data_IF_867106395157
#
_entry.id   IF_867106395157
#
_cell.length_a   1.000
_cell.length_b   1.000
_cell.length_c   1.000
_cell.angle_alpha   90.00
_cell.angle_beta   90.00
_cell.angle_gamma   90.00
#
_symmetry.space_group_name_H-M   'P 1'
#
loop_
_entity.id
_entity.type
_entity.pdbx_description
1 polymer ?
#
# COMPACT_ATOMS: atom_id res chain seq x y z
N UNK A 1 -5.13 5.01 -11.91
CA UNK A 1 -4.61 4.46 -11.09
C UNK A 1 -4.75 2.57 -11.37
N UNK A 2 -6.23 2.73 -11.11
CA UNK A 2 -6.38 0.95 -11.49
C UNK A 2 -6.43 0.73 -12.81
N UNK A 3 -6.28 1.67 -13.74
CA UNK A 3 -5.66 1.67 -15.47
C UNK A 3 -4.21 1.30 -15.51
N UNK A 4 -3.05 1.49 -14.42
CA UNK A 4 -2.02 1.24 -14.63
C UNK A 4 -1.57 -0.49 -14.14
N UNK A 5 -2.27 -0.45 -12.67
CA UNK A 5 -2.59 -1.90 -12.02
C UNK A 5 -3.01 -3.12 -12.96
N UNK A 6 -3.99 -2.46 -13.76
CA UNK A 6 -4.71 -3.43 -14.67
C UNK A 6 -3.81 -4.05 -16.06
N UNK A 7 -2.85 -3.27 -16.48
CA UNK A 7 -1.60 -3.53 -17.26
C UNK A 7 -3.01 -3.66 -18.94
N UNK A 8 -4.31 -3.52 -19.00
CA UNK A 8 -5.34 -3.20 -19.91
C UNK A 8 -5.13 -2.66 -20.92
N UNK A 9 -5.45 -3.00 -22.12
CA UNK A 9 -5.24 -1.94 -23.26
C UNK A 9 -6.46 -1.47 -23.45
N UNK A 10 -6.62 -0.02 -23.30
CA UNK A 10 -7.68 0.69 -23.46
C UNK A 10 -8.33 1.03 -25.32
N UNK A 11 -9.19 0.46 -25.62
CA UNK A 11 -10.23 0.70 -26.92
C UNK A 11 -10.53 2.18 -26.88
N UNK A 12 -10.41 3.14 -27.56
CA UNK A 12 -11.36 4.09 -27.86
C UNK A 12 -11.72 4.07 -29.00
N UNK A 13 -13.09 4.00 -29.41
CA UNK A 13 -13.62 3.42 -31.34
C UNK A 13 -14.47 4.48 -31.01
N UNK A 14 -14.18 5.31 -32.33
CA UNK A 14 -15.28 6.68 -32.93
C UNK A 14 -16.56 6.26 -33.30
N UNK A 15 -17.45 6.72 -32.81
CA UNK A 15 -19.19 5.92 -33.10
C UNK A 15 -19.60 7.33 -34.15
N UNK A 16 -19.94 6.80 -35.35
CA UNK A 16 -20.63 7.62 -36.24
C UNK A 16 -21.80 6.84 -36.25
N UNK A 17 -22.76 8.05 -37.19
CA UNK A 17 -24.28 7.45 -37.17
C UNK A 17 -24.57 8.73 -38.29
N UNK A 18 -25.06 8.12 -39.33
CA UNK A 18 -25.55 9.03 -40.51
C UNK A 18 -26.86 9.23 -39.59
N UNK A 19 -28.18 10.27 -40.06
CA UNK A 19 -29.60 10.84 -40.03
C UNK A 19 -29.92 9.96 -39.80
N UNK A 20 -30.09 8.31 -40.57
CA UNK A 20 -31.33 7.47 -39.62
C UNK A 20 -30.46 6.08 -40.01
N UNK A 21 -29.35 5.80 -39.66
CA UNK A 21 -29.01 4.37 -39.77
C UNK A 21 -28.58 4.08 -38.53
N UNK A 22 -28.13 2.76 -38.21
CA UNK A 22 -27.79 2.25 -37.37
C UNK A 22 -26.08 2.67 -36.84
N UNK A 23 -25.96 2.48 -35.49
CA UNK A 23 -24.50 3.68 -35.05
C UNK A 23 -23.58 2.37 -36.07
N UNK A 24 -22.08 3.38 -36.38
CA UNK A 24 -21.05 2.36 -37.20
C UNK A 24 -19.85 3.03 -36.26
N UNK A 25 -19.06 2.00 -36.22
CA UNK A 25 -18.01 1.82 -35.38
C UNK A 25 -16.79 2.09 -36.51
N UNK A 26 -15.88 3.73 -36.18
CA UNK A 26 -15.18 4.18 -36.84
C UNK A 26 -13.70 3.84 -36.79
N UNK A 27 -12.34 4.62 -36.50
CA UNK A 27 -11.29 4.65 -36.36
C UNK A 27 -11.54 3.92 -34.42
N UNK A 28 -10.10 2.70 -34.64
CA UNK A 28 -9.80 2.44 -33.48
C UNK A 28 -8.83 2.47 -33.06
N UNK A 29 -8.53 3.88 -31.43
CA UNK A 29 -7.09 3.65 -31.51
C UNK A 29 -7.17 3.48 -30.13
N UNK A 30 -5.99 2.56 -29.88
CA UNK A 30 -5.09 1.92 -28.96
C UNK A 30 -4.39 2.92 -27.86
N UNK A 31 -4.81 2.79 -26.38
CA UNK A 31 -4.06 3.24 -25.62
C UNK A 31 -3.61 2.72 -24.45
N UNK A 32 -2.04 2.34 -24.05
CA UNK A 32 -1.84 1.48 -22.97
C UNK A 32 -1.91 2.51 -21.86
N UNK A 33 -1.88 1.88 -20.46
CA UNK A 33 -1.77 2.66 -19.38
C UNK A 33 0.02 2.33 -19.60
N UNK A 34 0.71 3.22 -19.03
CA UNK A 34 2.13 3.97 -19.06
C UNK A 34 2.47 5.08 -17.86
N UNK A 35 3.74 4.69 -16.87
CA UNK A 35 4.22 5.57 -16.64
C UNK A 35 3.44 6.61 -15.47
N UNK A 36 2.50 6.48 -15.14
CA UNK A 36 1.95 6.92 -14.09
C UNK A 36 2.19 6.32 -12.89
N UNK A 37 2.69 7.12 -11.87
CA UNK A 37 3.24 6.87 -10.21
C UNK A 37 1.92 7.85 -9.12
N UNK A 38 1.43 7.01 -8.35
CA UNK A 38 0.38 8.06 -7.47
C UNK A 38 1.45 8.63 -6.65
N UNK A 39 0.99 9.93 -6.30
CA UNK A 39 2.16 10.91 -5.57
C UNK A 39 1.73 10.04 -3.93
N UNK A 40 2.92 10.68 -3.06
CA UNK A 40 2.72 9.91 -1.99
C UNK A 40 2.25 10.31 -0.74
N UNK A 41 1.72 11.98 -1.26
CA UNK A 41 0.82 12.44 -0.14
C UNK A 41 -0.61 12.90 -1.53
N UNK A 42 -1.86 12.98 -0.70
CA UNK A 42 -3.03 13.75 -1.86
C UNK A 42 -3.20 12.73 -2.71
N UNK A 43 -2.96 11.37 -2.53
CA UNK A 43 -3.59 10.07 -3.66
C UNK A 43 -5.26 9.64 -2.51
N UNK A 44 -5.81 9.06 -3.72
CA UNK A 44 -7.60 9.09 -2.93
C UNK A 44 -7.08 7.05 -2.44
N UNK A 45 -7.75 7.03 -1.51
CA UNK A 45 -7.84 5.40 -1.11
C UNK A 45 -8.77 4.56 -2.07
N UNK A 46 -7.86 3.63 -2.27
CA UNK A 46 -8.86 2.35 -3.18
C UNK A 46 -7.82 0.94 -2.30
N UNK A 47 -8.64 0.07 -1.72
CA UNK A 47 -8.09 -1.09 -0.61
C UNK A 47 -7.63 -1.66 -1.58
N UNK A 48 -6.36 -2.49 -1.87
CA UNK A 48 -5.45 -3.70 -2.86
C UNK A 48 -4.94 -2.96 -3.12
N UNK A 49 -5.23 -1.36 -4.23
CA UNK A 49 -4.66 -0.67 -5.12
C UNK A 49 -4.12 0.52 -4.63
N UNK A 50 -4.54 1.19 -3.56
CA UNK A 50 -3.94 2.23 -3.32
C UNK A 50 -4.60 2.68 -1.87
N UNK A 51 -3.55 1.43 -0.88
CA UNK A 51 -3.84 1.49 0.38
C UNK A 51 -2.72 2.33 1.35
N UNK A 52 -2.92 1.73 2.60
CA UNK A 52 -1.78 1.93 3.49
C UNK A 52 -0.79 1.22 2.88
N UNK A 53 -0.83 0.22 2.85
CA UNK A 53 0.58 -0.85 2.13
C UNK A 53 1.13 -0.95 0.91
N UNK A 54 0.25 -0.38 0.04
CA UNK A 54 0.99 0.08 -1.33
C UNK A 54 1.63 1.20 -1.05
N UNK A 55 1.00 2.59 -0.26
CA UNK A 55 1.67 3.61 0.19
C UNK A 55 3.40 3.22 0.77
N UNK A 56 3.06 2.55 1.81
CA UNK A 56 4.35 1.74 2.30
C UNK A 56 5.54 1.03 1.37
N UNK A 57 4.85 0.84 0.44
CA UNK A 57 5.67 0.30 -0.69
C UNK A 57 5.99 1.32 -1.59
N UNK A 58 5.59 2.14 -2.08
CA UNK A 58 5.60 3.26 -2.88
C UNK A 58 6.73 4.22 -2.47
N UNK A 59 6.98 4.20 -1.41
CA UNK A 59 7.54 4.90 0.08
C UNK A 59 9.10 4.56 0.10
N UNK A 60 9.11 3.06 -0.02
CA UNK A 60 10.23 2.30 0.54
C UNK A 60 11.03 2.61 -1.35
N UNK A 61 10.20 2.23 -2.03
CA UNK A 61 10.52 2.04 -3.56
C UNK A 61 11.36 3.35 -4.43
N UNK A 62 10.93 4.23 -3.48
CA UNK A 62 11.34 5.88 -4.29
C UNK A 62 12.09 6.21 -3.56
N UNK A 63 11.70 6.29 -2.28
CA UNK A 63 12.71 7.16 -1.11
C UNK A 63 14.24 6.06 -0.47
N UNK A 64 13.89 5.18 -0.63
CA UNK A 64 15.17 4.11 0.10
C UNK A 64 15.14 2.99 -1.03
N UNK A 65 14.78 2.99 -2.27
CA UNK A 65 15.47 2.31 -3.19
C UNK A 65 15.18 0.69 -2.97
N UNK A 66 14.06 0.14 -2.33
CA UNK A 66 13.79 -1.06 -1.61
C UNK A 66 12.29 -1.43 -2.29
N UNK A 67 12.12 -2.72 -3.00
CA UNK A 67 11.55 -3.52 -3.27
C UNK A 67 10.33 -3.97 -2.41
N UNK A 68 9.60 -3.92 -2.09
CA UNK A 68 8.58 -4.77 -0.85
C UNK A 68 7.94 -5.79 -1.03
N UNK A 69 7.74 -6.55 -0.86
CA UNK A 69 6.84 -7.95 -1.58
C UNK A 69 5.34 -7.44 -1.50
N UNK A 70 4.71 -7.61 -2.32
CA UNK A 70 3.20 -7.32 -2.48
C UNK A 70 2.17 -8.85 -2.30
N UNK A 71 1.74 -8.46 -0.94
CA UNK A 71 1.21 -9.54 -0.60
C UNK A 71 -0.48 -9.25 -0.84
N UNK A 72 -1.06 -10.59 -0.78
CA UNK A 72 -2.77 -10.10 -1.04
C UNK A 72 -3.26 -10.32 0.15
N UNK A 73 -4.30 -8.63 0.42
CA UNK A 73 -4.69 -8.00 1.33
C UNK A 73 -6.15 -8.04 1.39
N UNK A 74 -7.64 -9.16 1.31
CA UNK A 74 -9.01 -8.94 1.61
C UNK A 74 -9.24 -7.92 1.66
N UNK A 75 -10.01 -7.35 1.47
CA UNK A 75 -11.10 -6.42 2.50
C UNK A 75 -11.56 -7.01 3.55
N UNK A 76 -11.53 -6.61 4.72
CA UNK A 76 -11.77 -7.18 6.30
C UNK A 76 -11.20 -8.48 6.49
N UNK A 77 -9.80 -8.39 6.13
CA UNK A 77 -9.40 -9.69 6.70
C UNK A 77 -8.74 -9.59 8.19
N UNK A 78 -9.03 -8.66 9.10
CA UNK A 78 -8.57 -8.06 10.12
C UNK A 78 -9.93 -8.94 11.21
N UNK A 79 -11.06 -9.14 10.73
CA UNK A 79 -11.97 -9.53 11.39
C UNK A 79 -12.03 -11.42 11.40
N UNK A 80 -11.34 -11.54 11.32
CA UNK A 80 -11.04 -13.17 11.42
C UNK A 80 -10.84 -13.52 12.67
N UNK A 81 -9.93 -12.74 13.83
CA UNK A 81 -9.50 -12.78 14.70
C UNK A 81 -8.33 -13.60 15.36
N UNK A 82 -7.69 -14.09 13.83
CA UNK A 82 -6.08 -15.07 13.48
C UNK A 82 -5.21 -14.35 12.62
N UNK A 83 -5.92 -13.43 11.27
CA UNK A 83 -5.11 -13.28 11.12
C UNK A 83 -3.98 -12.40 11.49
N UNK A 84 -2.61 -12.62 10.76
CA UNK A 84 -1.14 -11.89 11.69
C UNK A 84 -0.55 -10.83 9.97
N UNK A 85 -1.19 -10.75 9.47
CA UNK A 85 -1.22 -10.58 7.33
C UNK A 85 0.28 -9.27 7.81
N UNK A 86 0.48 -8.05 8.55
CA UNK A 86 1.67 -7.41 8.57
C UNK A 86 2.76 -8.41 9.56
N UNK A 87 2.68 -9.06 10.77
CA UNK A 87 3.42 -9.43 11.10
C UNK A 87 4.26 -10.93 10.72
N UNK A 88 3.14 -11.89 10.18
CA UNK A 88 3.94 -12.29 8.70
C UNK A 88 4.58 -12.24 7.95
N UNK A 89 4.06 -11.28 7.23
CA UNK A 89 4.90 -11.03 6.14
C UNK A 89 6.49 -9.84 6.33
N UNK A 90 6.19 -8.83 7.09
CA UNK A 90 7.13 -8.12 7.47
C UNK A 90 8.24 -9.14 8.01
N UNK A 91 8.37 -9.91 8.49
CA UNK A 91 9.58 -10.43 9.17
C UNK A 91 9.92 -10.94 7.93
N UNK A 92 9.00 -12.12 7.11
CA UNK A 92 9.78 -12.59 6.18
C UNK A 92 10.05 -11.56 4.74
N UNK A 93 9.63 -10.46 5.16
CA UNK A 93 10.43 -8.81 4.28
C UNK A 93 11.72 -8.66 4.74
N UNK A 94 12.20 -9.07 5.69
CA UNK A 94 13.52 -8.35 6.19
C UNK A 94 13.30 -7.57 7.66
N UNK A 95 12.12 -7.62 8.41
CA UNK A 95 11.59 -6.31 9.11
C UNK A 95 12.00 -7.16 10.91
N UNK A 96 12.67 -6.57 11.33
CA UNK A 96 12.25 -6.88 12.93
C UNK A 96 11.90 -5.96 13.80
N UNK A 97 11.50 -6.20 14.93
CA UNK A 97 10.35 -5.43 16.13
C UNK A 97 11.55 -3.75 16.34
N UNK A 98 11.42 -2.92 16.12
CA UNK A 98 12.26 -2.22 17.17
C UNK A 98 12.22 -2.08 18.54
N UNK A 99 13.26 -2.12 19.47
CA UNK A 99 12.86 -2.60 20.85
C UNK A 99 12.40 -0.95 21.45
N UNK A 100 11.81 -1.26 22.38
CA UNK A 100 11.11 -0.82 23.45
C UNK A 100 12.05 0.56 23.83
N UNK A 101 11.75 2.10 23.45
CA UNK A 101 12.45 3.06 24.35
C UNK A 101 13.71 3.01 23.05
N UNK A 102 13.68 2.46 22.02
CA UNK A 102 14.50 2.89 21.15
C UNK A 102 14.13 4.12 20.53
N UNK A 103 14.77 5.07 19.59
CA UNK A 103 14.32 6.53 18.95
C UNK A 103 13.84 5.64 17.34
N UNK A 104 12.96 6.09 17.24
CA UNK A 104 12.23 6.03 15.63
C UNK A 104 13.48 6.39 14.56
N UNK A 105 13.56 5.58 13.53
CA UNK A 105 14.23 6.33 12.61
C UNK A 105 13.49 6.44 11.15
N UNK A 106 14.13 7.40 10.05
CA UNK A 106 12.73 7.25 8.93
C UNK A 106 13.04 6.06 7.94
N UNK A 107 12.12 5.66 7.99
CA UNK A 107 11.50 4.53 7.01
C UNK A 107 11.14 3.29 8.69
N UNK A 108 11.26 3.42 9.18
CA UNK A 108 10.54 2.12 10.20
C UNK A 108 8.83 2.65 10.16
N UNK A 109 8.21 1.26 10.08
CA UNK A 109 6.95 0.87 9.96
C UNK A 109 6.04 0.88 11.18
N UNK A 110 5.25 1.85 11.01
CA UNK A 110 4.44 2.08 12.33
C UNK A 110 2.66 0.86 11.96
N UNK A 111 3.08 -0.14 13.16
CA UNK A 111 1.94 -0.75 12.69
C UNK A 111 1.08 -0.75 13.68
N UNK A 112 -0.33 -0.36 13.40
CA UNK A 112 -1.29 0.52 14.21
C UNK A 112 -2.86 -0.87 13.97
N UNK A 113 -3.36 -0.78 15.75
CA UNK A 113 -4.87 -1.28 15.07
C UNK A 113 -6.04 0.07 15.31
N UNK A 114 -6.55 -0.26 13.92
CA UNK A 114 -7.47 0.98 13.83
C UNK A 114 -9.09 0.94 13.66
N UNK A 115 -9.60 0.69 15.06
CA UNK A 115 -11.21 0.02 14.88
C UNK A 115 -11.35 -1.34 14.77
N UNK A 116 -9.87 -2.27 14.89
CA UNK A 116 -9.94 -3.90 14.71
C UNK A 116 -10.56 -4.23 16.11
N UNK A 117 -11.24 -5.40 16.22
CA UNK A 117 -12.11 -5.76 17.41
C UNK A 117 -11.68 -6.86 17.86
N UNK A 118 -10.67 -7.59 17.62
CA UNK A 118 -9.43 -7.76 18.01
C UNK A 118 -7.80 -7.54 18.18
N UNK A 119 -8.10 -6.43 18.17
CA UNK A 119 -6.40 -5.64 18.47
C UNK A 119 -5.80 -5.70 16.89
N UNK A 120 -5.63 -6.92 16.01
CA UNK A 120 -4.81 -7.30 15.44
C UNK A 120 -4.31 -5.96 14.59
N UNK A 121 -3.21 -5.14 14.49
CA UNK A 121 -2.52 -4.56 13.25
C UNK A 121 -3.09 -4.50 12.00
N UNK A 122 -4.10 -3.18 11.66
CA UNK A 122 -4.73 -3.72 10.16
C UNK A 122 -4.47 -2.36 9.21
N UNK A 123 -3.61 -1.56 10.10
CA UNK A 123 -3.52 -0.39 9.36
C UNK A 123 -1.39 0.00 8.96
N UNK A 124 -1.08 0.43 8.59
CA UNK A 124 0.46 0.48 8.30
C UNK A 124 0.71 2.15 7.98
N UNK A 125 1.82 2.83 8.54
CA UNK A 125 2.11 4.09 8.25
C UNK A 125 4.00 4.15 7.92
N UNK A 126 4.57 5.01 7.72
CA UNK A 126 6.10 5.18 7.60
C UNK A 126 6.68 6.37 8.28
N UNK A 127 7.20 6.03 9.75
CA UNK A 127 7.94 7.03 10.06
C UNK A 127 8.59 8.31 9.68
N UNK A 128 8.66 9.91 9.14
CA UNK A 128 9.60 10.66 8.50
C UNK A 128 10.97 10.95 9.07
N UNK A 129 10.75 10.98 10.23
CA UNK A 129 11.49 11.93 11.45
C UNK A 129 10.98 12.74 11.85
N UNK A 130 11.26 13.31 12.89
CA UNK A 130 10.51 14.64 13.74
C UNK A 130 9.30 14.55 13.63
N UNK A 131 8.90 12.97 14.58
CA UNK A 131 7.49 12.95 14.97
C UNK A 131 6.47 13.07 13.89
N UNK A 132 6.61 12.92 12.27
CA UNK A 132 5.65 12.86 11.35
C UNK A 132 5.40 11.64 10.99
N UNK A 133 4.79 11.13 10.27
CA UNK A 133 4.06 9.53 9.97
C UNK A 133 3.40 9.66 8.42
N UNK A 134 4.02 9.04 7.26
CA UNK A 134 3.27 8.96 6.28
C UNK A 134 2.50 8.09 5.82
N UNK A 135 1.06 8.25 6.07
CA UNK A 135 0.18 7.31 6.10
C UNK A 135 -0.62 7.41 5.11
N UNK A 136 -1.74 6.16 5.21
CA UNK A 136 -2.91 6.58 3.87
C UNK A 136 -4.43 6.04 4.96
N UNK A 137 -4.87 6.51 5.52
CA UNK A 137 -6.41 6.57 6.78
C UNK A 137 -7.26 5.57 5.27
N UNK A 138 -7.86 4.67 5.66
CA UNK A 138 -8.99 4.30 4.98
C UNK A 138 -10.22 5.63 4.89
N UNK A 139 -10.86 5.69 3.43
CA UNK A 139 -12.08 6.75 2.70
C UNK A 139 -11.09 8.13 3.32
N UNK A 140 -9.93 8.78 3.30
CA UNK A 140 -9.12 9.64 3.37
C UNK A 140 -8.07 9.51 2.17
N UNK A 141 -7.28 11.10 1.93
CA UNK A 141 -6.52 11.09 1.19
C UNK A 141 -5.35 10.59 2.20
N UNK A 142 -4.15 10.07 1.30
CA UNK A 142 -2.61 9.90 2.04
C UNK A 142 -2.23 11.53 2.62
N UNK A 143 -1.76 11.72 3.81
CA UNK A 143 -1.19 12.36 4.40
C UNK A 143 0.29 12.02 5.23
N UNK A 144 0.71 13.64 5.57
CA UNK A 144 1.74 13.62 6.48
C UNK A 144 0.75 13.97 7.24
N UNK A 145 1.21 12.99 8.89
CA UNK A 145 0.59 13.78 10.08
C UNK A 145 1.09 13.53 11.55
N UNK A 146 1.25 14.29 12.09
CA UNK A 146 2.25 14.19 13.43
C UNK A 146 1.61 12.87 13.98
N UNK A 147 2.83 12.03 14.21
CA UNK A 147 3.02 10.91 14.82
C UNK A 147 2.75 11.04 16.64
N UNK A 148 1.95 11.44 17.26
CA UNK A 148 1.43 11.72 18.90
C UNK A 148 0.00 11.08 18.95
N UNK A 149 -0.01 11.58 20.19
CA UNK A 149 -1.42 11.26 20.65
C UNK A 149 -2.21 9.92 20.12
N UNK A 150 -3.79 9.99 19.87
CA UNK A 150 -4.40 8.82 19.32
C UNK A 150 -3.42 7.89 18.48
N UNK A 151 -2.61 8.47 17.62
CA UNK A 151 -1.45 7.37 16.82
C UNK A 151 -0.99 6.62 17.63
N UNK A 152 -0.17 7.12 18.82
CA UNK A 152 0.41 6.30 19.62
C UNK A 152 -0.42 5.62 20.40
N UNK A 153 -1.43 5.50 20.85
CA UNK A 153 -2.25 4.70 21.85
C UNK A 153 -2.38 3.55 20.68
N UNK A 154 -3.13 3.78 19.24
CA UNK A 154 -3.05 2.75 18.51
C UNK A 154 -2.01 1.83 17.74
N UNK A 155 -0.58 2.37 17.95
CA UNK A 155 -0.03 1.42 18.03
C UNK A 155 0.37 0.57 18.94
N UNK A 156 0.13 -0.43 18.08
CA UNK A 156 0.51 -2.58 18.39
C UNK A 156 2.05 -2.65 18.34
N UNK A 157 2.92 -2.24 16.87
CA UNK A 157 4.44 -2.65 16.68
C UNK A 157 4.86 -1.54 16.07
N UNK A 158 6.01 -1.35 16.06
CA UNK A 158 7.15 -0.83 15.30
C UNK A 158 8.01 -1.60 14.80
N UNK A 159 8.48 -1.52 13.23
CA UNK A 159 9.27 -2.43 13.03
C UNK A 159 10.16 -1.63 11.93
N UNK A 160 11.50 -2.12 12.22
CA UNK A 160 12.89 -1.73 10.89
C UNK A 160 13.09 -2.64 10.42
N UNK A 161 13.88 -2.42 9.18
CA UNK A 161 14.44 -3.41 8.00
C UNK A 161 15.96 -3.66 8.92
N UNK A 162 16.11 -4.80 8.67
CA UNK A 162 17.66 -4.80 8.94
C UNK A 162 18.26 -5.17 7.75
N UNK A 163 19.51 -4.50 7.74
CA UNK A 163 20.54 -4.89 6.28
C UNK A 163 20.88 -6.07 6.40
N UNK A 164 21.20 -7.18 5.74
CA UNK A 164 21.57 -8.57 5.63
C UNK A 164 20.97 -9.55 5.28
N UNK A 165 19.66 -9.13 5.64
CA UNK A 165 19.13 -10.83 5.56
C UNK A 165 18.43 -10.95 4.30
N UNK A 166 18.81 -11.58 3.78
CA UNK A 166 18.32 -12.16 1.83
C UNK A 166 16.65 -12.87 1.95
N UNK A 167 15.76 -12.48 1.16
CA UNK A 167 14.69 -12.69 1.09
C UNK A 167 14.81 -14.60 1.19
N UNK A 168 13.97 -14.68 1.85
CA UNK A 168 13.89 -16.56 2.22
C UNK A 168 13.24 -17.09 1.19
N UNK A 169 13.77 -17.08 0.07
CA UNK A 169 13.59 -18.37 -1.16
C UNK A 169 12.46 -18.89 -0.55
N UNK A 170 11.46 -19.15 -1.08
CA UNK A 170 9.91 -19.66 -0.94
C UNK A 170 10.40 -21.37 -1.90
N UNK A 171 11.26 -21.99 -1.01
CA UNK A 171 11.16 -23.13 -1.75
C UNK A 171 9.77 -23.85 -1.94
N UNK A 172 10.13 -23.93 -3.33
CA UNK A 172 8.82 -25.37 -4.23
C UNK A 172 8.74 -26.21 -3.69
N UNK A 173 7.69 -26.80 -3.26
CA UNK A 173 7.75 -28.34 -2.62
C UNK A 173 6.79 -28.81 -3.70
N UNK A 174 7.50 -30.13 -4.11
CA UNK A 174 7.07 -30.83 -4.98
C UNK A 174 5.82 -31.23 -5.33
#
# INVERSE_FOLDING_TARGET
>A
MVCEESGLVWLIVSVCRDLDGPPVAGEIHQIRPCGYQAPLVGRSFHHGVLDCYTLVRDFYARELGIELPDFARPDGWWDDGHSRLYMDNFRAAGFEPVPEGALLERGDIILMAIRSGNDTPNHAGVYLGDSQMLHHMYGRLSSRDVYGGWYRECTRLVVRRVVGLAPHEHGEKP
#
